data_IF_287713106427
#
_entry.id   IF_287713106427
#
_cell.length_a   1.000
_cell.length_b   1.000
_cell.length_c   1.000
_cell.angle_alpha   90.00
_cell.angle_beta   90.00
_cell.angle_gamma   90.00
#
_symmetry.space_group_name_H-M   'P 1'
#
loop_
_entity.id
_entity.type
_entity.pdbx_description
1 polymer ?
#
# COMPACT_ATOMS: atom_id res chain seq x y z
N UNK A 1 -4.55 17.62 -49.04
CA UNK A 1 -3.40 17.00 -48.99
C UNK A 1 -3.43 15.66 -48.84
N UNK A 2 -2.87 14.71 -49.47
CA UNK A 2 -2.11 13.24 -49.19
C UNK A 2 -2.84 12.72 -48.14
N UNK A 3 -3.43 11.37 -48.02
CA UNK A 3 -3.83 10.32 -49.49
C UNK A 3 -4.28 8.90 -48.58
N UNK A 4 -4.69 7.99 -49.43
CA UNK A 4 -5.61 6.32 -49.02
C UNK A 4 -5.22 5.76 -48.04
N UNK A 5 -6.04 4.67 -47.20
CA UNK A 5 -5.42 3.07 -47.29
C UNK A 5 -6.98 2.48 -46.71
N UNK A 6 -7.06 1.55 -47.91
CA UNK A 6 -8.60 0.89 -47.63
C UNK A 6 -8.73 -0.37 -46.91
N UNK A 7 -9.74 -0.84 -45.87
CA UNK A 7 -9.56 -2.04 -45.66
C UNK A 7 -11.46 -2.51 -46.16
N UNK A 8 -11.44 -3.25 -47.00
CA UNK A 8 -12.75 -3.63 -47.78
C UNK A 8 -12.75 -5.05 -46.58
N UNK A 9 -14.33 -5.06 -46.16
CA UNK A 9 -14.75 -6.64 -46.19
C UNK A 9 -16.23 -6.35 -46.31
N UNK A 10 -16.67 -7.02 -47.48
CA UNK A 10 -18.32 -7.26 -47.81
C UNK A 10 -17.93 -8.81 -48.01
N UNK A 11 -18.13 -9.57 -47.09
CA UNK A 11 -18.31 -10.82 -47.32
C UNK A 11 -20.07 -11.30 -46.33
N UNK A 12 -21.14 -11.32 -47.61
CA UNK A 12 -22.49 -11.43 -46.80
C UNK A 12 -22.56 -12.65 -47.73
N UNK A 13 -22.42 -14.13 -47.52
CA UNK A 13 -23.68 -15.15 -47.50
C UNK A 13 -22.26 -15.87 -48.67
N UNK A 14 -22.45 -17.35 -48.81
CA UNK A 14 -22.15 -18.36 -48.99
C UNK A 14 -22.22 -18.45 -50.70
N UNK A 15 -22.66 -17.92 -51.39
CA UNK A 15 -22.38 -17.63 -53.16
C UNK A 15 -22.31 -16.51 -53.74
N UNK A 16 -21.31 -16.20 -53.54
CA UNK A 16 -20.40 -15.50 -54.99
C UNK A 16 -18.83 -16.06 -55.08
N UNK A 17 -18.53 -16.85 -55.92
CA UNK A 17 -17.37 -17.83 -56.42
C UNK A 17 -17.34 -17.56 -57.85
N UNK A 18 -17.61 -16.57 -58.28
CA UNK A 18 -17.22 -16.32 -59.81
C UNK A 18 -15.97 -15.77 -60.36
N UNK A 19 -15.06 -16.47 -60.51
CA UNK A 19 -13.66 -16.87 -60.91
C UNK A 19 -13.62 -15.52 -62.79
N UNK A 20 -13.35 -14.77 -62.44
CA UNK A 20 -13.26 -13.77 -63.61
C UNK A 20 -11.14 -13.24 -63.37
N UNK A 21 -10.65 -13.59 -63.60
CA UNK A 21 -9.71 -12.92 -63.93
C UNK A 21 -8.45 -12.87 -63.31
N UNK A 22 -7.59 -14.05 -62.43
CA UNK A 22 -6.18 -14.07 -62.02
C UNK A 22 -5.87 -13.30 -60.63
N UNK A 23 -6.80 -12.34 -60.00
CA UNK A 23 -6.86 -12.63 -58.90
C UNK A 23 -7.87 -13.72 -57.31
N UNK A 24 -6.74 -14.61 -56.90
CA UNK A 24 -7.53 -15.23 -55.89
C UNK A 24 -7.31 -13.91 -54.72
N UNK A 25 -8.45 -13.94 -54.41
CA UNK A 25 -9.40 -13.01 -53.06
C UNK A 25 -9.23 -14.00 -52.18
N UNK A 26 -8.29 -14.49 -51.64
CA UNK A 26 -8.47 -15.30 -50.23
C UNK A 26 -9.24 -14.66 -49.20
N UNK A 27 -10.22 -15.26 -48.76
CA UNK A 27 -10.99 -14.36 -47.80
C UNK A 27 -10.15 -15.09 -46.33
N UNK A 28 -9.47 -14.30 -45.87
CA UNK A 28 -8.43 -14.74 -44.33
C UNK A 28 -10.09 -14.58 -43.53
N UNK A 29 -10.13 -15.38 -43.10
CA UNK A 29 -11.39 -15.16 -41.70
C UNK A 29 -10.30 -15.13 -40.55
N UNK A 30 -10.23 -13.58 -40.69
CA UNK A 30 -9.62 -13.20 -39.02
C UNK A 30 -11.00 -13.77 -37.88
N UNK A 31 -10.58 -14.93 -37.17
CA UNK A 31 -11.14 -15.41 -36.09
C UNK A 31 -11.24 -13.71 -35.08
N UNK A 32 -12.79 -13.72 -35.08
CA UNK A 32 -13.50 -13.31 -34.46
C UNK A 32 -13.95 -14.13 -32.93
N UNK A 33 -13.19 -14.63 -32.81
CA UNK A 33 -13.21 -15.33 -31.04
C UNK A 33 -12.14 -14.76 -30.25
N UNK A 34 -12.90 -13.46 -30.20
CA UNK A 34 -12.33 -12.60 -28.82
C UNK A 34 -13.38 -12.74 -27.67
N UNK A 35 -13.00 -14.19 -27.31
CA UNK A 35 -13.87 -14.84 -25.84
C UNK A 35 -13.43 -14.23 -24.83
N UNK A 36 -14.39 -13.89 -23.62
CA UNK A 36 -14.04 -13.04 -22.55
C UNK A 36 -14.29 -13.70 -21.13
N UNK A 37 -13.21 -13.75 -20.25
CA UNK A 37 -13.77 -14.14 -19.09
C UNK A 37 -15.04 -13.51 -17.79
N UNK A 38 -15.10 -12.75 -18.63
CA UNK A 38 -16.19 -11.51 -17.70
C UNK A 38 -15.30 -10.88 -16.89
N UNK A 39 -15.48 -10.50 -15.45
CA UNK A 39 -15.08 -9.06 -14.30
C UNK A 39 -15.21 -10.32 -13.19
N UNK A 40 -14.48 -10.68 -12.99
CA UNK A 40 -13.77 -11.39 -11.59
C UNK A 40 -13.88 -10.35 -10.53
N UNK A 41 -14.21 -8.95 -10.85
CA UNK A 41 -14.06 -7.71 -9.13
C UNK A 41 -12.64 -7.98 -9.15
N UNK A 42 -13.22 -7.03 -7.51
CA UNK A 42 -11.58 -6.47 -6.76
C UNK A 42 -11.97 -7.47 -5.46
N UNK A 43 -10.96 -7.57 -4.85
CA UNK A 43 -10.64 -8.03 -3.53
C UNK A 43 -11.14 -7.02 -2.62
N UNK A 44 -11.40 -7.75 -1.32
CA UNK A 44 -12.36 -6.86 -0.53
C UNK A 44 -10.53 -6.68 0.15
N UNK A 45 -10.31 -5.42 0.85
CA UNK A 45 -8.86 -4.79 1.63
C UNK A 45 -7.60 -5.28 0.01
N UNK A 46 -7.79 -4.96 -0.96
CA UNK A 46 -7.01 -5.28 -1.84
C UNK A 46 -7.67 -3.86 -3.07
N UNK A 47 -6.83 -4.14 -4.08
CA UNK A 47 -6.41 -3.36 -5.26
C UNK A 47 -6.17 -4.66 -6.09
N UNK A 48 -7.37 -3.94 -7.85
CA UNK A 48 -6.97 -4.66 -9.16
C UNK A 48 -5.98 -3.80 -9.81
N UNK A 49 -4.83 -4.46 -10.78
CA UNK A 49 -4.50 -3.53 -11.73
C UNK A 49 -4.68 -4.84 -13.26
N UNK A 50 -5.08 -3.82 -13.91
CA UNK A 50 -5.87 -3.91 -15.25
C UNK A 50 -7.11 -4.14 -15.29
N UNK A 51 -8.09 -3.95 -15.86
CA UNK A 51 -9.05 -3.70 -17.00
C UNK A 51 -9.66 -4.92 -17.98
N UNK A 52 -8.59 -5.36 -18.64
CA UNK A 52 -9.03 -5.99 -19.85
C UNK A 52 -9.57 -7.12 -19.41
N UNK A 53 -10.52 -7.69 -19.98
CA UNK A 53 -11.19 -9.17 -19.58
C UNK A 53 -11.44 -10.14 -21.14
N UNK A 54 -10.75 -9.87 -22.05
CA UNK A 54 -10.06 -10.32 -23.31
C UNK A 54 -9.59 -11.52 -23.01
N UNK A 55 -9.43 -12.77 -23.98
CA UNK A 55 -8.25 -13.97 -24.28
C UNK A 55 -7.25 -13.13 -24.08
N UNK A 56 -6.24 -13.29 -23.37
CA UNK A 56 -4.37 -13.04 -22.91
C UNK A 56 -4.24 -12.11 -22.30
N UNK A 57 -5.47 -10.98 -21.77
CA UNK A 57 -5.50 -10.25 -20.69
C UNK A 57 -5.21 -10.77 -19.37
N UNK A 58 -4.35 -9.92 -18.64
CA UNK A 58 -4.15 -10.54 -17.39
C UNK A 58 -4.19 -9.13 -16.50
N UNK A 59 -4.99 -9.71 -15.16
CA UNK A 59 -5.01 -8.75 -13.65
C UNK A 59 -4.48 -9.04 -12.66
N UNK A 60 -3.77 -8.39 -12.29
CA UNK A 60 -3.29 -8.28 -11.06
C UNK A 60 -3.15 -8.11 -10.03
N UNK A 61 -3.32 -8.37 -8.68
CA UNK A 61 -3.55 -8.21 -7.42
C UNK A 61 -2.85 -7.73 -6.87
N UNK A 62 -3.13 -7.01 -5.67
CA UNK A 62 -2.64 -6.79 -3.97
C UNK A 62 -3.34 -6.29 -3.45
N UNK A 63 -2.46 -6.62 -2.02
CA UNK A 63 -3.84 -6.44 -0.68
C UNK A 63 -3.24 -5.00 -0.13
N UNK A 64 -4.37 -4.41 0.41
CA UNK A 64 -3.81 -3.20 1.62
C UNK A 64 -2.53 -3.69 2.36
N UNK A 65 -1.90 -3.02 3.44
CA UNK A 65 -1.61 -3.05 4.45
C UNK A 65 -1.82 -3.89 5.32
N UNK A 66 -1.07 -4.37 6.11
CA UNK A 66 -1.27 -5.31 7.20
C UNK A 66 -2.43 -6.83 6.44
N UNK A 67 -2.46 -6.74 5.38
CA UNK A 67 -3.33 -8.15 4.49
C UNK A 67 -2.19 -8.92 3.71
N UNK A 68 -2.14 -10.06 3.52
CA UNK A 68 -2.12 -11.27 3.46
C UNK A 68 -2.78 -11.37 1.55
N UNK A 69 -2.09 -11.73 0.44
CA UNK A 69 -2.98 -12.81 -0.60
C UNK A 69 -3.24 -14.08 -0.40
N UNK A 70 -4.04 -14.46 -0.59
CA UNK A 70 -4.33 -16.06 -0.52
C UNK A 70 -4.56 -16.44 -2.08
N UNK A 71 -3.71 -17.08 -2.56
CA UNK A 71 -4.40 -16.99 -4.28
C UNK A 71 -3.25 -16.59 -5.14
N UNK A 72 -2.99 -16.73 -6.13
CA UNK A 72 -2.69 -16.37 -7.18
C UNK A 72 -2.43 -14.62 -7.80
N UNK A 73 -1.25 -14.05 -7.86
CA UNK A 73 -1.15 -12.94 -7.84
C UNK A 73 -1.36 -12.19 -8.81
N UNK A 74 -1.05 -12.70 -10.21
CA UNK A 74 -1.97 -12.40 -11.47
C UNK A 74 -2.58 -13.44 -11.99
N UNK A 75 -4.08 -13.24 -12.82
CA UNK A 75 -4.86 -13.87 -13.36
C UNK A 75 -4.85 -13.98 -14.58
N UNK A 76 -4.89 -14.78 -15.58
CA UNK A 76 -5.04 -14.22 -17.37
C UNK A 76 -6.02 -15.25 -17.81
N UNK A 77 -6.88 -14.57 -18.62
CA UNK A 77 -8.43 -15.03 -19.37
C UNK A 77 -8.06 -15.68 -20.60
N UNK A 78 -8.06 -17.15 -20.39
CA UNK A 78 -7.66 -18.03 -21.11
C UNK A 78 -8.78 -18.58 -22.32
N UNK A 79 -8.57 -19.22 -23.34
CA UNK A 79 -9.11 -19.45 -24.71
C UNK A 79 -9.68 -19.82 -24.29
N UNK A 80 -10.82 -20.83 -23.26
CA UNK A 80 -11.73 -21.92 -22.95
C UNK A 80 -12.61 -20.60 -22.03
N UNK A 81 -12.43 -19.29 -22.28
CA UNK A 81 -13.67 -18.37 -21.75
C UNK A 81 -13.44 -18.23 -19.67
N UNK A 82 -12.40 -18.92 -19.59
CA UNK A 82 -11.96 -18.47 -17.55
C UNK A 82 -10.83 -18.01 -17.33
N UNK A 83 -10.71 -17.75 -16.43
CA UNK A 83 -9.13 -16.81 -15.65
C UNK A 83 -8.81 -18.46 -14.99
N UNK A 84 -7.30 -18.19 -15.30
CA UNK A 84 -6.31 -18.92 -15.24
C UNK A 84 -6.20 -19.20 -13.92
N UNK A 85 -6.84 -18.67 -13.41
CA UNK A 85 -7.76 -19.27 -11.44
C UNK A 85 -8.72 -18.27 -10.82
N UNK A 86 -9.30 -18.56 -10.03
CA UNK A 86 -10.02 -17.49 -9.35
C UNK A 86 -9.37 -16.61 -8.69
N UNK A 87 -10.40 -15.32 -8.46
CA UNK A 87 -9.80 -13.77 -7.81
C UNK A 87 -9.43 -14.49 -6.30
N UNK A 88 -8.26 -14.12 -6.33
CA UNK A 88 -7.74 -13.76 -4.58
C UNK A 88 -8.24 -13.26 -3.47
N UNK A 89 -7.96 -13.47 -2.55
CA UNK A 89 -8.63 -12.83 -1.15
C UNK A 89 -7.60 -12.12 -0.43
N UNK A 90 -7.75 -10.91 -0.14
CA UNK A 90 -6.73 -10.32 1.56
C UNK A 90 -7.47 -10.98 2.63
N UNK A 91 -6.24 -11.28 3.34
CA UNK A 91 -6.69 -12.27 4.43
C UNK A 91 -5.83 -11.28 5.31
N UNK A 92 -6.32 -10.76 6.67
CA UNK A 92 -5.83 -10.45 7.76
C UNK A 92 -5.16 -10.74 8.12
N UNK A 93 -3.52 -10.16 8.39
CA UNK A 93 -2.51 -10.77 8.85
C UNK A 93 -1.81 -9.83 9.81
N UNK A 94 -2.14 -11.03 10.90
CA UNK A 94 -1.35 -10.20 12.32
C UNK A 94 0.25 -10.40 12.81
N UNK A 95 0.90 -10.50 11.61
CA UNK A 95 2.31 -10.14 11.21
C UNK A 95 2.91 -9.63 10.81
N UNK A 96 3.02 -8.24 10.51
CA UNK A 96 3.42 -7.50 9.62
C UNK A 96 4.17 -6.04 9.50
N UNK A 97 5.15 -6.10 8.85
CA UNK A 97 5.72 -4.64 8.48
C UNK A 97 5.59 -3.93 7.81
N UNK A 98 5.32 -2.14 8.79
CA UNK A 98 5.39 -1.60 8.07
C UNK A 98 6.38 -0.96 7.62
N UNK A 99 6.69 -0.45 6.09
CA UNK A 99 8.35 0.18 5.67
C UNK A 99 8.04 1.47 5.08
N UNK A 100 6.71 1.69 4.94
CA UNK A 100 6.26 3.26 4.04
C UNK A 100 6.37 4.37 5.59
N UNK A 101 6.47 5.82 4.70
CA UNK A 101 7.07 6.53 5.75
C UNK A 101 5.57 7.31 6.34
N UNK A 102 4.64 6.73 6.06
CA UNK A 102 3.11 6.83 6.94
C UNK A 102 2.57 6.36 6.38
N UNK A 103 1.34 5.42 7.24
CA UNK A 103 -0.04 4.47 6.64
C UNK A 103 -1.06 4.43 8.51
N UNK A 104 -1.52 3.90 7.74
CA UNK A 104 -2.84 3.87 8.84
C UNK A 104 -3.01 2.05 9.26
N UNK A 105 -2.82 2.10 10.68
CA UNK A 105 -2.97 0.23 11.37
C UNK A 105 -4.53 0.41 11.66
N UNK A 106 -5.14 -0.71 11.39
CA UNK A 106 -6.65 -0.93 12.07
C UNK A 106 -6.15 -2.35 12.94
N UNK A 107 -7.38 -2.42 13.75
CA UNK A 107 -7.36 -3.47 13.86
C UNK A 107 -8.17 -4.77 13.38
N UNK A 108 -8.42 -6.16 13.35
CA UNK A 108 -8.68 -7.09 12.41
C UNK A 108 -10.85 -6.52 12.26
N UNK A 109 -10.59 -6.33 10.87
CA UNK A 109 -12.23 -6.42 10.79
C UNK A 109 -13.04 -4.85 11.28
N UNK A 110 -12.15 -3.83 11.33
CA UNK A 110 -12.26 -2.64 11.86
C UNK A 110 -13.58 -2.03 10.50
N UNK A 111 -14.58 -1.56 10.73
CA UNK A 111 -15.17 -0.92 11.70
C UNK A 111 -15.93 -2.40 12.33
N UNK A 112 -15.95 -3.28 12.04
CA UNK A 112 -16.89 -4.31 13.12
C UNK A 112 -15.80 -4.64 14.04
N UNK A 113 -16.30 -5.79 14.73
CA UNK A 113 -15.94 -6.28 15.88
C UNK A 113 -14.31 -7.16 15.93
N UNK A 114 -13.29 -6.90 16.29
CA UNK A 114 -12.10 -7.83 16.29
C UNK A 114 -12.20 -9.09 16.70
N UNK A 115 -11.64 -9.76 16.30
CA UNK A 115 -11.28 -11.55 16.98
C UNK A 115 -10.75 -11.51 17.95
N UNK A 116 -11.95 -12.63 19.04
CA UNK A 116 -11.24 -12.95 20.36
C UNK A 116 -10.12 -13.83 20.09
N UNK A 117 -8.84 -14.32 21.14
CA UNK A 117 -7.92 -15.23 21.70
C UNK A 117 -6.82 -15.08 20.39
N UNK A 118 -6.34 -13.80 19.73
CA UNK A 118 -5.62 -12.96 18.52
C UNK A 118 -4.44 -12.47 19.87
N UNK A 119 -3.14 -12.83 19.16
CA UNK A 119 -2.25 -12.13 19.36
C UNK A 119 -1.36 -11.44 18.39
N UNK A 120 -1.44 -10.20 17.95
CA UNK A 120 -1.09 -9.58 17.13
C UNK A 120 0.16 -8.86 17.24
N UNK A 121 0.85 -8.53 16.22
CA UNK A 121 2.20 -7.70 16.41
C UNK A 121 2.78 -7.07 15.11
N UNK A 122 2.76 -5.64 15.25
CA UNK A 122 2.84 -5.02 13.68
C UNK A 122 3.81 -4.45 13.80
N UNK A 123 5.69 -4.23 12.94
CA UNK A 123 6.28 -3.42 13.51
C UNK A 123 6.09 -2.38 12.50
N UNK A 124 6.34 -0.98 13.15
CA UNK A 124 6.61 0.50 11.76
C UNK A 124 8.08 0.48 11.88
N UNK A 125 8.76 0.03 10.61
CA UNK A 125 10.37 0.28 10.87
C UNK A 125 10.15 1.54 9.44
N UNK A 126 10.41 2.82 9.99
CA UNK A 126 11.07 3.68 9.35
C UNK A 126 12.51 3.77 9.20
N UNK A 127 12.85 4.85 8.09
CA UNK A 127 14.27 5.25 8.06
C UNK A 127 15.42 5.02 9.27
N UNK A 128 16.81 5.20 9.51
CA UNK A 128 16.89 5.27 10.83
C UNK A 128 17.30 7.32 10.76
N UNK A 129 17.46 7.27 11.82
CA UNK A 129 17.36 8.95 12.27
C UNK A 129 16.19 9.31 12.39
N UNK A 130 14.54 8.46 12.15
CA UNK A 130 13.19 8.57 12.18
C UNK A 130 13.10 8.78 13.52
N UNK A 131 11.85 9.80 14.08
CA UNK A 131 10.83 9.01 14.42
C UNK A 131 9.45 8.88 14.60
N UNK A 132 8.98 7.88 15.20
CA UNK A 132 7.50 7.72 14.16
C UNK A 132 6.33 8.22 15.44
N UNK A 133 5.62 9.08 14.84
CA UNK A 133 4.44 9.85 15.30
C UNK A 133 2.80 8.95 15.19
N UNK A 134 2.36 8.55 16.40
CA UNK A 134 1.50 7.54 16.46
C UNK A 134 0.26 8.61 16.67
N UNK A 135 -0.79 8.87 15.89
CA UNK A 135 -2.03 9.43 16.11
C UNK A 135 -3.04 8.36 16.38
N UNK A 136 -3.97 8.48 17.40
CA UNK A 136 -5.29 7.42 18.04
C UNK A 136 -6.08 8.13 17.10
N UNK A 137 -7.15 7.89 16.32
CA UNK A 137 -8.26 8.45 16.00
C UNK A 137 -9.52 7.74 16.39
N UNK A 138 -9.61 6.59 16.61
CA UNK A 138 -10.74 5.94 17.29
C UNK A 138 -10.06 4.39 18.14
N UNK A 139 -10.58 4.27 19.68
CA UNK A 139 -10.46 3.31 20.51
C UNK A 139 -11.79 2.49 21.37
N UNK A 140 -11.97 1.70 21.04
CA UNK A 140 -12.85 1.11 21.52
C UNK A 140 -12.44 -0.21 21.43
N UNK A 141 -11.80 -0.25 22.60
CA UNK A 141 -10.68 -1.96 23.38
C UNK A 141 -11.49 -2.65 24.70
N UNK A 142 -11.82 -4.08 24.67
CA UNK A 142 -12.47 -4.32 25.95
C UNK A 142 -11.83 -4.03 27.20
N UNK A 143 -11.90 -2.95 28.05
CA UNK A 143 -11.91 -3.02 29.16
C UNK A 143 -11.27 -3.96 30.11
N UNK A 144 -10.07 -4.28 30.51
CA UNK A 144 -9.51 -5.12 31.46
C UNK A 144 -9.33 -6.47 30.92
N UNK A 145 -9.25 -6.80 29.54
CA UNK A 145 -9.44 -8.24 29.60
C UNK A 145 -8.39 -8.09 27.75
N UNK A 146 -8.90 -7.24 27.43
CA UNK A 146 -8.12 -6.50 26.10
C UNK A 146 -7.05 -5.59 25.80
N UNK A 147 -6.06 -5.73 25.67
CA UNK A 147 -4.96 -4.50 25.61
C UNK A 147 -3.91 -4.60 24.39
N UNK A 148 -3.91 -2.96 23.71
CA UNK A 148 -2.85 -2.63 22.85
C UNK A 148 -1.64 -1.79 23.54
N UNK A 149 -1.23 -3.02 23.43
CA UNK A 149 0.58 -1.91 23.75
C UNK A 149 1.45 -1.80 22.79
N UNK A 150 1.75 -0.25 22.68
CA UNK A 150 2.65 0.54 22.03
C UNK A 150 4.05 0.20 22.32
N UNK A 151 5.31 0.00 22.24
CA UNK A 151 6.56 0.09 22.56
C UNK A 151 7.80 0.65 21.73
N UNK A 152 8.55 1.21 22.20
CA UNK A 152 9.74 1.81 21.70
C UNK A 152 10.62 0.77 21.25
N UNK A 153 10.45 0.70 20.04
CA UNK A 153 12.05 -0.36 19.81
C UNK A 153 11.19 -1.58 18.84
N UNK A 154 11.36 -2.34 18.32
CA UNK A 154 11.47 -3.82 17.61
C UNK A 154 11.16 -5.11 18.47
N UNK A 155 11.42 -5.27 19.55
CA UNK A 155 11.46 -6.82 20.22
C UNK A 155 10.24 -6.47 21.22
N UNK A 156 10.28 -7.85 21.74
CA UNK A 156 8.61 -8.00 22.68
C UNK A 156 9.34 -7.24 24.09
N UNK A 157 10.62 -7.31 24.35
CA UNK A 157 11.22 -6.69 25.79
C UNK A 157 11.41 -5.03 25.35
N UNK A 158 10.92 -4.47 24.27
CA UNK A 158 11.18 -3.08 23.86
C UNK A 158 10.34 -2.52 25.31
N UNK A 159 10.99 -1.14 25.67
CA UNK A 159 10.03 -0.33 26.92
C UNK A 159 8.54 0.15 26.08
N UNK A 160 7.68 -0.30 27.21
CA UNK A 160 6.55 0.24 27.04
C UNK A 160 6.84 2.02 26.21
N UNK A 161 5.73 2.63 25.35
CA UNK A 161 5.26 3.76 25.38
C UNK A 161 3.75 3.91 25.55
N UNK A 162 2.76 2.89 25.75
CA UNK A 162 1.94 3.17 26.64
C UNK A 162 1.23 1.81 26.26
N UNK A 163 -0.09 1.08 26.95
CA UNK A 163 -1.16 0.42 27.24
C UNK A 163 -2.55 0.87 27.02
N UNK A 164 -3.04 0.97 26.11
CA UNK A 164 -4.21 0.92 26.09
C UNK A 164 -5.42 -0.35 25.71
N UNK A 165 -6.41 0.44 26.37
CA UNK A 165 -7.96 -0.63 26.54
C UNK A 165 -9.01 0.45 26.87
N UNK A 166 -10.10 0.24 27.02
CA UNK A 166 -11.69 0.73 26.73
C UNK A 166 -11.54 1.37 25.39
N UNK A 167 -12.28 3.03 25.76
CA UNK A 167 -13.06 3.74 24.79
C UNK A 167 -12.68 4.73 24.40
N UNK A 168 -11.24 5.33 25.59
CA UNK A 168 -10.79 6.65 25.72
C UNK A 168 -10.00 6.80 24.91
N UNK A 169 -10.01 7.44 23.69
CA UNK A 169 -8.78 7.91 22.86
C UNK A 169 -7.57 8.64 23.77
N UNK A 170 -6.07 8.05 23.19
CA UNK A 170 -5.12 8.38 24.49
C UNK A 170 -4.23 9.40 23.57
N UNK A 171 -3.45 10.31 24.23
CA UNK A 171 -2.77 11.32 23.42
C UNK A 171 -1.98 10.94 22.49
N UNK A 172 -1.83 11.34 21.47
CA UNK A 172 -0.55 11.17 20.54
C UNK A 172 0.77 10.78 21.24
N UNK A 173 1.18 9.30 20.77
CA UNK A 173 2.60 8.95 21.12
C UNK A 173 3.98 9.06 20.00
N UNK A 174 4.95 9.49 20.45
CA UNK A 174 6.25 9.24 19.33
C UNK A 174 7.40 8.36 19.81
N UNK A 175 7.85 8.11 19.44
CA UNK A 175 9.08 7.02 19.71
C UNK A 175 10.42 7.48 19.71
N UNK A 176 11.37 7.14 20.49
CA UNK A 176 12.68 7.62 20.34
C UNK A 176 13.73 7.24 19.65
N UNK A 177 12.99 6.31 18.62
CA UNK A 177 14.08 6.21 17.84
C UNK A 177 13.04 5.73 16.15
N UNK A 178 13.37 4.91 14.97
CA UNK A 178 13.18 4.32 14.02
C UNK A 178 12.56 3.45 13.84
N UNK A 179 12.40 2.31 14.84
CA UNK A 179 11.05 1.32 14.97
C UNK A 179 10.23 1.39 15.81
N UNK A 180 8.82 0.88 15.68
CA UNK A 180 7.90 0.61 16.92
C UNK A 180 7.16 -0.18 16.49
N UNK A 181 7.07 -0.52 18.14
CA UNK A 181 6.02 -2.34 17.70
C UNK A 181 4.83 -2.27 18.41
N UNK A 182 3.80 -2.51 17.75
CA UNK A 182 2.44 -2.56 18.44
C UNK A 182 2.04 -4.04 18.53
N UNK A 183 1.48 -4.48 19.81
CA UNK A 183 1.54 -5.47 20.33
C UNK A 183 -0.33 -5.61 20.46
N UNK A 184 -1.70 -5.95 19.83
CA UNK A 184 -2.36 -6.43 20.50
C UNK A 184 -3.13 -7.47 20.83
N UNK A 185 -3.24 -7.60 22.16
CA UNK A 185 -3.20 -9.11 23.10
C UNK A 185 -5.43 -9.30 23.46
N UNK A 186 -5.87 -9.95 22.94
CA UNK A 186 -7.25 -10.63 23.44
C UNK A 186 -7.96 -11.69 24.21
N UNK A 187 -8.51 -11.41 24.78
CA UNK A 187 -9.05 -12.68 25.50
C UNK A 187 -10.33 -13.38 24.81
N UNK A 188 -10.80 -14.52 25.45
CA UNK A 188 -11.88 -15.23 24.89
C UNK A 188 -12.93 -14.90 24.31
N UNK A 189 -13.39 -13.52 24.61
CA UNK A 189 -14.96 -13.04 24.06
C UNK A 189 -14.76 -11.30 24.04
N UNK A 190 -16.38 -10.73 24.33
CA UNK A 190 -16.29 -9.62 24.11
C UNK A 190 -15.67 -8.59 23.45
N UNK A 191 -15.48 -9.13 22.34
CA UNK A 191 -14.79 -8.71 21.18
C UNK A 191 -15.42 -7.17 20.86
N UNK A 192 -14.85 -6.04 20.99
CA UNK A 192 -15.07 -4.42 20.37
C UNK A 192 -14.89 -4.57 18.93
N UNK A 193 -15.48 -2.85 18.52
CA UNK A 193 -14.91 -2.25 17.90
C UNK A 193 -13.74 -2.37 17.01
N UNK A 194 -13.02 -2.32 17.88
CA UNK A 194 -11.17 -2.51 18.14
C UNK A 194 -10.73 -0.70 17.34
N UNK A 195 -9.51 -0.29 16.74
CA UNK A 195 -9.16 0.88 16.78
C UNK A 195 -8.06 1.59 15.46
N UNK A 196 -8.66 2.48 15.36
CA UNK A 196 -7.69 3.12 14.20
C UNK A 196 -6.81 4.08 14.44
N UNK A 197 -5.35 3.39 13.68
CA UNK A 197 -4.11 4.31 14.46
C UNK A 197 -3.42 5.05 13.41
N UNK A 198 -3.09 5.88 12.96
CA UNK A 198 -2.76 6.92 11.88
C UNK A 198 -0.88 6.98 12.31
N UNK A 199 -0.03 6.42 11.57
CA UNK A 199 1.28 6.59 11.83
C UNK A 199 2.49 7.54 10.40
N UNK A 200 3.00 8.76 11.07
CA UNK A 200 3.76 8.82 10.34
C UNK A 200 5.37 8.78 10.75
N UNK A 201 6.34 8.89 10.20
CA UNK A 201 7.34 9.06 9.97
C UNK A 201 8.51 10.15 9.52
N UNK A 202 8.74 10.89 10.18
CA UNK A 202 9.57 12.23 10.01
C UNK A 202 11.19 11.82 9.48
N UNK A 203 11.76 11.85 8.23
CA UNK A 203 13.09 12.09 8.08
C UNK A 203 13.66 13.23 8.34
N UNK A 204 14.17 13.38 9.54
CA UNK A 204 15.39 14.50 10.09
C UNK A 204 16.56 14.18 8.85
N UNK A 205 16.39 15.11 7.73
CA UNK A 205 17.16 15.15 6.88
C UNK A 205 18.45 16.36 7.39
N UNK A 206 19.95 15.75 7.05
CA UNK A 206 20.55 17.14 7.92
C UNK A 206 20.02 18.37 7.27
N UNK A 207 19.57 18.89 6.38
CA UNK A 207 19.24 19.92 5.87
C UNK A 207 17.75 20.38 6.86
N UNK A 208 16.97 19.65 7.23
CA UNK A 208 15.45 20.05 7.93
C UNK A 208 16.02 19.81 9.20
N UNK A 209 17.66 19.61 9.69
CA UNK A 209 17.96 20.31 10.99
C UNK A 209 18.18 21.52 11.31
N UNK A 210 19.49 21.68 9.78
CA UNK A 210 19.94 23.19 9.63
C UNK A 210 18.86 23.78 9.51
N UNK A 211 17.83 23.77 9.09
CA UNK A 211 16.61 25.13 8.74
C UNK A 211 15.68 25.46 10.45
N UNK A 212 15.73 23.95 11.31
CA UNK A 212 15.43 24.63 12.41
C UNK A 212 16.50 25.42 13.56
N UNK A 213 17.81 25.02 13.30
CA UNK A 213 18.47 25.56 14.05
C UNK A 213 18.98 26.52 13.45
N UNK A 214 18.68 27.55 12.15
CA UNK A 214 18.29 28.47 11.86
C UNK A 214 16.93 29.48 12.37
N UNK A 215 15.89 28.81 12.35
CA UNK A 215 14.53 29.43 13.06
C UNK A 215 14.61 29.85 13.97
N UNK A 216 14.91 29.01 15.11
CA UNK A 216 15.43 29.36 16.75
C UNK A 216 16.82 30.16 16.75
N UNK A 217 17.49 30.50 15.68
CA UNK A 217 18.70 31.55 15.67
C UNK A 217 18.49 32.61 16.45
N UNK A 218 18.53 33.59 17.95
CA UNK A 218 18.48 34.38 18.09
C UNK A 218 19.24 35.72 17.22
N UNK A 219 19.88 35.52 16.46
CA UNK A 219 20.77 36.58 15.07
C UNK A 219 19.78 36.40 13.90
N UNK A 220 19.35 37.34 13.41
CA UNK A 220 18.86 37.12 12.32
C UNK A 220 19.76 38.03 11.07
N UNK A 221 19.80 37.37 9.71
CA UNK A 221 20.34 38.34 8.98
C UNK A 221 22.31 37.21 8.69
N UNK A 222 22.20 36.22 8.09
CA UNK A 222 23.25 36.31 6.97
C UNK A 222 22.17 35.95 5.48
N UNK A 223 22.23 36.94 4.87
CA UNK A 223 21.64 36.49 3.39
C UNK A 223 23.01 35.89 2.52
N UNK A 224 22.48 35.14 2.32
CA UNK A 224 23.30 34.30 0.92
C UNK A 224 23.65 35.60 -0.17
N UNK A 225 24.93 35.68 0.02
CA UNK A 225 25.84 36.67 -1.34
C UNK A 225 26.03 35.48 -2.15
N UNK A 226 25.07 35.48 -3.25
CA UNK A 226 25.22 35.39 -4.74
C UNK A 226 27.03 35.65 -5.22
N UNK A 227 27.50 34.50 -5.56
CA UNK A 227 28.73 34.33 -6.08
C UNK A 227 29.29 32.66 -6.41
N UNK A 228 29.11 32.79 -7.95
CA UNK A 228 29.36 31.20 -8.42
C UNK A 228 30.59 30.64 -8.24
N UNK A 229 31.38 29.81 -7.04
CA UNK A 229 31.84 28.90 -7.62
C UNK A 229 31.91 27.72 -6.32
N UNK A 230 31.39 26.85 -7.23
CA UNK A 230 31.45 25.34 -6.78
C UNK A 230 33.21 25.42 -5.90
N UNK A 231 33.34 25.06 -4.86
CA UNK A 231 34.37 24.96 -3.92
C UNK A 231 33.63 24.10 -2.36
N UNK A 232 34.27 22.91 -2.60
CA UNK A 232 34.35 22.05 -1.27
C UNK A 232 34.43 22.78 -0.10
N UNK A 233 33.16 22.74 0.43
CA UNK A 233 33.17 22.92 1.91
C UNK A 233 33.34 22.12 2.82
N UNK A 234 34.17 21.47 2.83
CA UNK A 234 34.71 20.68 3.99
C UNK A 234 34.37 20.98 5.14
N UNK A 235 33.85 20.26 6.30
CA UNK A 235 33.34 19.65 7.24
C UNK A 235 34.35 20.28 8.18
N UNK A 236 33.85 21.41 9.05
CA UNK A 236 34.56 21.91 10.32
C UNK A 236 33.40 22.09 11.02
N UNK A 237 32.85 21.57 11.95
CA UNK A 237 32.51 21.81 13.30
C UNK A 237 33.36 22.24 13.93
N UNK A 238 33.23 23.60 14.44
CA UNK A 238 33.81 24.30 15.89
C UNK A 238 33.27 24.00 16.92
N UNK A 239 33.38 22.97 17.46
CA UNK A 239 32.58 23.02 19.19
C UNK A 239 33.78 23.94 19.91
N UNK A 240 32.75 24.79 20.18
CA UNK A 240 33.68 25.68 21.40
C UNK A 240 33.01 25.27 22.69
N UNK A 241 34.02 24.29 23.52
CA UNK A 241 33.44 24.34 25.22
C UNK A 241 32.65 25.71 26.05
#
# INVERSE_FOLDING_TARGET
MHAVAWQFSDCNNDQDARVTDGFSASCVFAEIEQGSCGDPGVPAYGRREGSGFLHGDTLRFECQPAFELVGLKSITCQKNNQWSAKKPSCVFSCFFNFTTPAGVLLSPNYPAEYGSNMHCVWLIIAKPESRIHLAFNDLDVEPQFDFLAVKDGGKAESPVLGTFSGTQVPSPLTSSGHVARLEFLTDHSNAKRGFNISFTSEYQSGAAFYRHLIEDSPWPSILMSNTNTALHAQSRIIVFI
#
